data_IF_897785873676
#
_entry.id   IF_897785873676
#
_cell.length_a   1.000
_cell.length_b   1.000
_cell.length_c   1.000
_cell.angle_alpha   90.00
_cell.angle_beta   90.00
_cell.angle_gamma   90.00
#
_symmetry.space_group_name_H-M   'P 1'
#
loop_
_entity.id
_entity.type
_entity.pdbx_description
1 polymer ?
#
# COMPACT_ATOMS: atom_id res chain seq x y z
N UNK A 1 2.35 62.61 11.98
CA UNK A 1 2.67 61.64 12.72
C UNK A 1 1.66 60.78 12.09
N UNK A 2 -0.10 60.79 12.33
CA UNK A 2 -1.37 60.01 12.13
C UNK A 2 -1.38 59.66 10.94
N UNK A 3 -0.79 59.83 9.59
CA UNK A 3 -0.80 59.27 8.27
C UNK A 3 0.00 58.05 8.30
N UNK A 4 1.25 57.79 8.95
CA UNK A 4 1.84 56.72 8.56
C UNK A 4 1.52 55.07 9.23
N UNK A 5 1.06 55.97 10.82
CA UNK A 5 0.07 54.42 11.57
C UNK A 5 -0.97 54.35 10.96
N UNK A 6 -1.83 54.79 9.99
CA UNK A 6 -3.04 54.40 9.00
C UNK A 6 -2.60 53.94 7.86
N UNK A 7 -1.12 53.99 7.62
CA UNK A 7 -0.54 53.22 6.48
C UNK A 7 0.17 51.54 6.71
N UNK A 8 0.65 52.07 8.02
CA UNK A 8 0.68 50.44 8.63
C UNK A 8 -0.53 49.86 9.15
N UNK A 9 -1.17 50.25 9.49
CA UNK A 9 -2.36 49.49 9.48
C UNK A 9 -3.28 49.25 8.23
N UNK A 10 -3.32 49.75 6.94
CA UNK A 10 -3.15 48.99 6.02
C UNK A 10 -2.53 48.02 5.26
N UNK A 11 -0.77 48.16 5.71
CA UNK A 11 -0.23 47.14 5.15
C UNK A 11 -0.60 45.89 5.94
N UNK A 12 -0.42 46.25 7.24
CA UNK A 12 -0.89 45.04 7.96
C UNK A 12 -1.89 44.00 7.66
N UNK A 13 -3.03 44.91 7.64
CA UNK A 13 -4.05 44.33 7.33
C UNK A 13 -4.31 43.77 5.77
N UNK A 14 -3.55 44.34 4.66
CA UNK A 14 -3.57 43.63 3.60
C UNK A 14 -2.41 42.12 3.81
N UNK A 15 -1.47 42.50 4.11
CA UNK A 15 -0.54 41.40 4.64
C UNK A 15 -1.38 39.96 5.35
N UNK A 16 -2.58 40.39 6.25
CA UNK A 16 -3.14 38.85 6.55
C UNK A 16 -4.16 38.70 5.53
N UNK A 17 -4.84 39.68 4.75
CA UNK A 17 -5.10 39.21 3.96
C UNK A 17 -4.57 38.04 2.87
N UNK A 18 -3.74 38.47 2.36
CA UNK A 18 -3.14 37.56 1.51
C UNK A 18 -2.42 36.42 1.79
N UNK A 19 -2.01 36.28 3.25
CA UNK A 19 -1.15 35.03 3.70
C UNK A 19 -2.97 33.75 4.23
N UNK A 20 -4.38 34.29 3.93
CA UNK A 20 -5.01 33.57 3.88
C UNK A 20 -5.48 33.03 2.81
N UNK A 21 -5.12 33.54 1.96
CA UNK A 21 -5.36 32.78 -0.24
C UNK A 21 -4.40 31.86 -0.79
N UNK A 22 -3.27 31.22 0.23
CA UNK A 22 -2.40 30.71 0.30
C UNK A 22 -2.32 29.32 1.13
N UNK A 23 -2.94 28.66 1.89
CA UNK A 23 -3.54 27.62 2.25
C UNK A 23 -3.90 26.58 1.39
N UNK A 24 -2.61 25.51 0.94
CA UNK A 24 -2.85 24.90 -0.07
C UNK A 24 -3.79 23.62 -0.01
N UNK A 25 -4.59 23.63 -0.75
CA UNK A 25 -5.51 22.37 -0.64
C UNK A 25 -5.16 21.21 -1.35
N UNK A 26 -4.88 20.48 -0.82
CA UNK A 26 -4.37 18.75 -0.69
C UNK A 26 -5.49 18.40 -1.04
N UNK A 27 -5.61 17.85 -2.17
CA UNK A 27 -6.77 16.93 -2.43
C UNK A 27 -6.22 15.89 -1.60
N UNK A 28 -7.77 14.86 -1.45
CA UNK A 28 -7.97 13.44 -1.01
C UNK A 28 -7.30 12.35 -1.06
N UNK A 29 -6.02 12.39 -0.29
CA UNK A 29 -5.27 10.72 -1.18
C UNK A 29 -6.28 9.35 -1.57
N UNK A 30 -5.65 9.13 -2.85
CA UNK A 30 -6.47 7.92 -2.96
C UNK A 30 -6.26 6.81 -2.24
N UNK A 31 -6.97 6.57 -1.99
CA UNK A 31 -6.90 5.03 -1.53
C UNK A 31 -6.75 3.97 -2.17
N UNK A 32 -6.12 2.61 -1.50
CA UNK A 32 -5.27 1.82 -2.59
C UNK A 32 -5.40 0.50 -1.49
N UNK A 33 -5.97 -0.47 -2.23
CA UNK A 33 -5.26 -1.76 -1.58
C UNK A 33 -4.49 -2.76 -2.33
N UNK A 34 -3.75 -3.50 -1.86
CA UNK A 34 -2.47 -4.20 -2.67
C UNK A 34 -3.18 -5.94 -1.49
N UNK A 35 -3.47 -6.94 -2.37
CA UNK A 35 -4.05 -8.37 -2.16
C UNK A 35 -2.27 -9.50 -2.51
N UNK A 36 -1.93 -9.55 -1.60
CA UNK A 36 -0.41 -10.12 -1.65
C UNK A 36 -0.75 -11.70 -1.05
N UNK A 37 0.48 -12.44 -1.00
CA UNK A 37 0.78 -13.62 -0.13
C UNK A 37 0.78 -14.93 -0.59
N UNK A 38 0.12 -14.56 -2.24
CA UNK A 38 0.72 -15.95 -3.89
C UNK A 38 0.80 -15.32 -4.74
N UNK A 39 2.48 -15.65 -4.85
CA UNK A 39 2.92 -15.38 -6.58
C UNK A 39 4.34 -16.13 -6.52
N UNK A 40 4.70 -16.45 -8.11
CA UNK A 40 5.74 -17.40 -8.36
C UNK A 40 6.79 -16.13 -8.12
N UNK A 41 7.09 -14.88 -8.53
CA UNK A 41 7.92 -14.17 -8.01
C UNK A 41 7.70 -13.62 -6.44
N UNK A 42 9.14 -13.12 -6.56
CA UNK A 42 9.60 -12.61 -4.59
C UNK A 42 8.16 -11.01 -4.40
N UNK A 43 7.17 -11.56 -4.14
CA UNK A 43 6.44 -10.78 -3.75
C UNK A 43 6.40 -10.25 -2.48
N UNK A 44 6.82 -11.10 -1.29
CA UNK A 44 7.21 -10.34 -0.17
C UNK A 44 8.36 -9.79 0.02
N UNK A 45 9.38 -9.58 -1.15
CA UNK A 45 10.45 -8.62 -1.22
C UNK A 45 10.01 -6.94 -2.20
N UNK A 46 8.74 -7.11 -2.90
CA UNK A 46 8.20 -6.23 -3.75
C UNK A 46 7.18 -5.51 -3.34
N UNK A 47 6.08 -5.70 -2.68
CA UNK A 47 5.16 -5.38 -2.04
C UNK A 47 5.43 -4.22 -0.92
N UNK A 48 6.58 -4.58 0.12
CA UNK A 48 6.96 -3.10 0.97
C UNK A 48 7.17 -2.24 0.18
N UNK A 49 8.44 -2.40 -1.28
CA UNK A 49 8.80 -1.53 -2.46
C UNK A 49 7.62 -0.53 -2.93
N UNK A 50 6.86 -1.55 -3.02
CA UNK A 50 5.96 -0.97 -4.28
C UNK A 50 5.10 0.39 -3.61
N UNK A 51 4.53 -0.25 -1.57
CA UNK A 51 4.19 0.79 -1.03
C UNK A 51 4.35 1.75 -1.01
N UNK A 52 5.71 1.78 -0.34
CA UNK A 52 6.64 2.64 0.15
C UNK A 52 6.81 4.11 -1.35
N UNK A 53 7.00 3.22 -2.50
CA UNK A 53 7.07 4.53 -3.55
C UNK A 53 5.86 5.02 -3.90
N UNK A 54 4.68 4.27 -3.96
CA UNK A 54 2.92 4.83 -3.94
C UNK A 54 3.64 5.79 -2.47
N UNK A 55 3.52 5.69 -1.49
CA UNK A 55 3.26 6.85 -0.61
C UNK A 55 3.94 7.81 -0.37
N UNK A 56 5.10 7.37 -1.24
CA UNK A 56 6.28 8.62 -0.91
C UNK A 56 6.07 9.69 -2.23
N UNK A 57 4.99 9.57 -3.21
CA UNK A 57 4.04 10.56 -3.95
C UNK A 57 3.54 11.43 -3.32
N UNK A 58 3.06 11.16 -2.36
CA UNK A 58 2.11 11.85 -1.22
C UNK A 58 0.50 11.81 -1.86
N UNK A 59 0.41 11.18 -2.94
CA UNK A 59 -1.32 11.25 -3.64
C UNK A 59 -1.55 9.93 -2.94
N UNK A 60 -1.28 8.84 -2.10
CA UNK A 60 -1.66 7.47 -2.13
C UNK A 60 -1.61 7.01 -0.47
N UNK A 61 -3.00 6.49 -0.11
CA UNK A 61 -3.04 5.98 0.88
C UNK A 61 -2.96 4.25 0.50
N UNK A 62 -1.89 3.19 1.05
CA UNK A 62 -2.06 2.05 0.30
C UNK A 62 -2.20 0.94 2.04
N UNK A 63 -3.07 0.28 1.80
CA UNK A 63 -2.99 -0.72 2.36
C UNK A 63 -2.73 -2.08 1.94
N UNK A 64 -2.50 -3.21 2.47
CA UNK A 64 -1.65 -4.42 2.40
C UNK A 64 -2.74 -5.59 3.10
N UNK A 65 -3.37 -5.95 2.17
CA UNK A 65 -3.66 -7.76 2.88
C UNK A 65 -2.75 -8.65 2.53
N UNK A 66 -2.55 -9.72 2.83
CA UNK A 66 -1.70 -11.13 2.69
C UNK A 66 -2.91 -12.13 3.17
N UNK A 67 -3.00 -12.78 1.56
CA UNK A 67 -3.68 -13.87 1.58
C UNK A 67 -2.92 -15.28 2.56
N UNK A 68 -3.56 -16.10 2.51
CA UNK A 68 -2.31 -17.00 3.56
C UNK A 68 -1.91 -18.12 2.85
N UNK A 69 -1.23 -18.61 3.18
CA UNK A 69 -0.49 -19.43 2.61
C UNK A 69 -0.81 -21.10 1.83
N UNK A 70 -0.81 -21.09 0.58
CA UNK A 70 -1.49 -22.13 -0.46
C UNK A 70 -0.10 -23.23 -0.94
N UNK A 71 -0.61 -24.67 -1.27
CA UNK A 71 0.14 -25.83 -1.59
C UNK A 71 0.57 -25.05 -3.12
N UNK A 72 1.64 -25.05 -3.61
CA UNK A 72 2.52 -24.77 -5.16
C UNK A 72 1.53 -25.53 -5.82
N UNK A 73 1.07 -25.17 -7.15
CA UNK A 73 1.17 -26.26 -8.65
C UNK A 73 2.51 -27.07 -8.60
N UNK A 74 1.92 -28.35 -8.99
CA UNK A 74 3.34 -29.39 -9.47
C UNK A 74 3.68 -28.67 -10.71
N UNK A 75 5.22 -28.55 -10.79
CA UNK A 75 5.79 -28.65 -12.63
C UNK A 75 5.24 -29.69 -12.90
N UNK A 76 4.94 -29.18 -14.74
CA UNK A 76 4.62 -30.58 -15.38
C UNK A 76 5.43 -31.32 -15.87
N UNK A 77 6.79 -31.04 -15.86
CA UNK A 77 7.53 -31.95 -16.16
C UNK A 77 7.95 -33.09 -15.49
N UNK A 78 7.29 -33.32 -14.13
CA UNK A 78 7.97 -34.37 -13.48
C UNK A 78 7.27 -36.03 -13.62
N UNK A 79 8.42 -36.70 -13.19
CA UNK A 79 7.61 -38.13 -13.13
C UNK A 79 6.66 -38.63 -12.56
N UNK A 80 5.69 -39.60 -12.62
CA UNK A 80 4.89 -40.02 -12.29
C UNK A 80 5.19 -40.13 -10.22
N UNK A 81 6.17 -40.68 -10.09
CA UNK A 81 6.58 -40.79 -8.29
C UNK A 81 6.96 -39.49 -8.14
N UNK A 82 7.41 -38.23 -8.65
CA UNK A 82 7.23 -36.96 -8.26
C UNK A 82 5.94 -36.10 -8.14
N UNK A 83 5.40 -36.62 -9.15
CA UNK A 83 4.02 -35.80 -9.26
C UNK A 83 3.22 -36.36 -7.62
N UNK A 84 3.46 -37.95 -7.25
CA UNK A 84 2.84 -38.44 -5.92
C UNK A 84 3.22 -37.86 -4.89
N UNK A 85 4.58 -37.61 -4.78
CA UNK A 85 4.88 -37.04 -3.81
C UNK A 85 4.66 -35.42 -3.34
N UNK A 86 4.71 -34.27 -4.69
CA UNK A 86 4.47 -33.14 -4.70
C UNK A 86 2.65 -33.34 -3.92
N UNK A 87 2.02 -34.52 -4.64
CA UNK A 87 0.56 -34.27 -4.30
C UNK A 87 0.40 -33.94 -2.78
N UNK A 88 1.02 -35.19 -2.39
CA UNK A 88 1.23 -35.70 -1.06
C UNK A 88 1.45 -34.72 0.21
N UNK A 89 2.69 -33.34 -0.57
CA UNK A 89 3.14 -32.68 0.50
C UNK A 89 2.06 -31.22 0.23
N UNK A 90 1.71 -31.29 -0.86
CA UNK A 90 0.12 -30.14 -1.28
C UNK A 90 -0.72 -30.62 -0.23
N UNK A 91 -1.09 -31.69 0.00
CA UNK A 91 -2.28 -32.11 0.94
C UNK A 91 -1.87 -31.92 2.69
N UNK A 92 -0.78 -32.43 2.43
CA UNK A 92 -0.05 -31.86 4.16
C UNK A 92 -0.28 -29.58 4.14
N UNK A 93 -0.03 -29.23 3.44
CA UNK A 93 0.28 -28.44 3.68
C UNK A 93 -1.03 -27.24 3.49
N UNK A 94 -2.18 -27.81 2.91
CA UNK A 94 -3.40 -27.57 2.59
C UNK A 94 -3.70 -27.81 3.71
N UNK A 95 -3.88 -29.28 4.56
CA UNK A 95 -4.53 -29.42 5.96
C UNK A 95 -3.80 -28.71 7.23
N UNK A 96 -2.79 -28.02 6.99
CA UNK A 96 -1.61 -27.11 8.10
C UNK A 96 -2.29 -25.58 7.89
N UNK A 97 -2.65 -24.97 6.58
CA UNK A 97 -3.29 -23.64 6.86
C UNK A 97 -4.69 -23.81 6.44
N UNK A 98 -5.75 -24.69 6.61
CA UNK A 98 -7.27 -24.64 6.19
C UNK A 98 -7.64 -24.06 7.22
N UNK A 99 -7.58 -23.92 8.69
CA UNK A 99 -8.20 -22.60 9.67
C UNK A 99 -8.08 -21.30 9.24
N UNK A 100 -6.55 -20.89 8.59
CA UNK A 100 -6.14 -19.63 7.55
C UNK A 100 -7.19 -19.39 7.07
N UNK A 101 -7.59 -20.30 6.32
CA UNK A 101 -8.66 -19.85 5.03
C UNK A 101 -10.01 -19.67 4.97
N UNK A 102 -10.58 -20.91 6.11
CA UNK A 102 -11.86 -20.84 6.71
C UNK A 102 -12.25 -19.43 8.08
N UNK A 103 -11.32 -18.60 8.43
CA UNK A 103 -11.24 -18.05 8.93
C UNK A 103 -11.88 -15.77 8.70
#
# INVERSE_FOLDING_TARGET
>A
MKPLAGLLKKILVMAVATTAMTAPVFAKKISVLYVDGQNNHNWAAMTPFMKAQMEKTGLFHVDVVTSPPRAPRPPRNLSPEQKDKAAQAAEEIRKKFQAKWDA
#
